data_IF_820750710063
#
_entry.id   IF_820750710063
#
_cell.length_a   1.000
_cell.length_b   1.000
_cell.length_c   1.000
_cell.angle_alpha   90.00
_cell.angle_beta   90.00
_cell.angle_gamma   90.00
#
_symmetry.space_group_name_H-M   'P 1'
#
loop_
_entity.id
_entity.type
_entity.pdbx_description
1 polymer ?
#
# COMPACT_ATOMS: atom_id res chain seq x y z
N UNK A 1 8.63 12.06 1.23
CA UNK A 1 9.51 11.22 -0.31
C UNK A 1 8.75 10.86 -1.02
N UNK A 2 8.94 10.53 -2.53
CA UNK A 2 7.97 10.02 -3.41
C UNK A 2 7.90 8.29 -3.67
N UNK A 3 7.60 8.04 -3.12
CA UNK A 3 6.93 6.48 -3.18
C UNK A 3 6.17 5.96 -4.31
N UNK A 4 6.57 4.80 -5.06
CA UNK A 4 6.05 4.27 -6.23
C UNK A 4 5.56 2.68 -5.19
N UNK A 5 4.06 2.97 -5.57
CA UNK A 5 3.24 1.38 -5.13
C UNK A 5 3.02 1.16 -6.01
N UNK A 6 2.94 -0.65 -5.95
CA UNK A 6 2.08 -1.78 -7.32
C UNK A 6 1.30 -1.72 -6.45
N UNK A 7 -0.22 -2.26 -7.41
CA UNK A 7 -1.03 -2.31 -6.92
C UNK A 7 -1.66 -3.82 -7.85
N UNK A 8 -2.69 -4.39 -7.08
CA UNK A 8 -2.88 -5.59 -7.99
C UNK A 8 -4.73 -6.06 -7.04
N UNK A 9 -5.14 -6.50 -8.14
CA UNK A 9 -6.81 -7.24 -7.82
C UNK A 9 -7.70 -5.92 -7.32
N UNK A 10 -8.10 -5.99 -6.58
CA UNK A 10 -9.44 -4.89 -5.97
C UNK A 10 -8.38 -3.83 -6.12
N UNK A 11 -7.57 -3.82 -5.19
CA UNK A 11 -6.58 -2.67 -4.93
C UNK A 11 -6.47 -1.64 -6.25
N UNK A 12 -5.94 -2.68 -7.17
CA UNK A 12 -5.48 -2.00 -8.68
C UNK A 12 -7.04 -1.23 -8.93
N UNK A 13 -8.36 -1.88 -8.69
CA UNK A 13 -9.69 -1.10 -9.22
C UNK A 13 -10.06 -0.16 -9.04
N UNK A 14 -9.51 0.24 -7.34
CA UNK A 14 -10.19 1.06 -6.14
C UNK A 14 -9.15 2.40 -6.63
N UNK A 15 -7.76 2.15 -6.60
CA UNK A 15 -6.69 2.87 -6.78
C UNK A 15 -6.56 3.54 -8.37
N UNK A 16 -7.14 3.02 -9.33
CA UNK A 16 -7.22 3.08 -11.12
C UNK A 16 -5.92 3.14 -11.42
N UNK A 17 -4.95 2.39 -11.03
CA UNK A 17 -4.17 1.85 -11.57
C UNK A 17 -3.02 0.74 -11.20
N UNK A 18 -1.98 -0.23 -12.05
CA UNK A 18 -1.37 -0.84 -11.44
C UNK A 18 0.14 -0.46 -10.86
N UNK A 19 0.07 0.72 -10.84
CA UNK A 19 1.56 1.47 -10.31
C UNK A 19 1.40 3.05 -10.09
N UNK A 20 1.21 3.45 -8.93
CA UNK A 20 1.19 4.76 -8.54
C UNK A 20 1.79 5.34 -8.00
N UNK A 21 1.63 7.00 -8.24
CA UNK A 21 3.03 7.46 -7.41
C UNK A 21 2.74 8.07 -6.16
N UNK A 22 2.68 8.35 -4.96
CA UNK A 22 2.40 8.95 -3.77
C UNK A 22 3.46 9.67 -2.66
N UNK A 23 3.08 10.87 -2.55
CA UNK A 23 4.16 11.79 -2.02
C UNK A 23 3.87 11.52 -0.33
N UNK A 24 4.69 10.80 0.15
CA UNK A 24 4.43 10.45 1.57
C UNK A 24 5.41 10.76 2.58
N UNK A 25 4.79 11.68 3.68
CA UNK A 25 5.52 12.08 4.95
C UNK A 25 5.86 11.39 6.05
N UNK A 26 5.16 10.16 6.43
CA UNK A 26 5.63 8.99 6.94
C UNK A 26 7.22 8.76 6.86
N UNK A 27 6.92 7.59 8.16
CA UNK A 27 8.36 6.51 8.27
C UNK A 27 8.07 5.44 8.05
N UNK A 28 7.27 4.97 8.18
CA UNK A 28 6.98 3.39 8.17
C UNK A 28 5.52 2.98 7.56
N UNK A 29 5.25 1.71 7.45
CA UNK A 29 4.47 0.53 6.70
C UNK A 29 3.13 1.09 7.30
N UNK A 30 3.18 1.24 8.40
CA UNK A 30 1.57 1.83 9.32
C UNK A 30 1.08 2.58 8.94
N UNK A 31 1.88 3.94 8.78
CA UNK A 31 1.94 5.06 8.61
C UNK A 31 1.74 5.43 6.84
N UNK A 32 1.93 4.54 5.81
CA UNK A 32 1.61 4.30 4.91
C UNK A 32 0.27 3.67 4.72
N UNK A 33 0.20 2.60 5.43
CA UNK A 33 -1.43 2.52 5.21
C UNK A 33 -2.36 3.02 5.29
N UNK A 34 -2.09 4.28 6.48
CA UNK A 34 -3.27 5.03 6.81
C UNK A 34 -2.70 6.17 5.62
N UNK A 35 -2.09 6.85 5.69
CA UNK A 35 -1.96 7.38 4.50
C UNK A 35 -2.90 6.96 3.35
N UNK A 36 -2.32 6.54 3.00
CA UNK A 36 -3.55 5.45 1.86
C UNK A 36 -4.88 5.16 1.51
N UNK A 37 -5.27 4.70 3.19
CA UNK A 37 -6.95 4.72 3.21
C UNK A 37 -7.35 6.20 3.44
N UNK A 38 -6.64 7.26 3.67
CA UNK A 38 -7.43 8.70 3.46
C UNK A 38 -7.09 8.96 2.28
N UNK A 39 -6.73 8.51 1.72
CA UNK A 39 -6.28 9.06 -0.16
C UNK A 39 -7.35 7.97 -0.80
N UNK A 40 -7.70 7.10 -0.39
CA UNK A 40 -8.75 5.72 -1.44
C UNK A 40 -9.26 5.43 -0.10
N UNK A 41 -10.25 6.10 0.27
CA UNK A 41 -11.79 5.71 1.09
C UNK A 41 -12.18 4.14 0.99
N UNK A 42 -11.87 4.32 -0.19
CA UNK A 42 -12.33 2.49 -0.76
C UNK A 42 -11.79 1.42 -0.16
N UNK A 43 -10.35 1.69 0.24
CA UNK A 43 -9.96 0.49 0.78
C UNK A 43 -10.12 0.25 2.14
N UNK A 44 -10.80 1.30 2.64
CA UNK A 44 -11.53 0.63 4.31
C UNK A 44 -12.48 -0.05 3.98
N UNK A 45 -13.19 -0.51 2.72
CA UNK A 45 -13.58 -1.36 3.08
C UNK A 45 -13.11 -3.06 2.66
N UNK A 46 -11.90 -2.97 2.53
CA UNK A 46 -11.46 -4.22 2.71
C UNK A 46 -11.10 -4.88 3.89
N UNK A 47 -11.37 -6.03 3.78
CA UNK A 47 -11.07 -6.62 5.28
C UNK A 47 -9.61 -6.21 5.70
N UNK A 48 -8.40 -6.06 4.87
CA UNK A 48 -7.00 -6.12 5.65
C UNK A 48 -6.96 -5.47 4.25
N UNK A 49 -5.45 -5.00 4.60
CA UNK A 49 -4.78 -4.69 3.15
C UNK A 49 -3.29 -4.88 4.29
N UNK A 50 -2.17 -5.75 2.61
CA UNK A 50 -0.86 -5.80 3.41
C UNK A 50 0.11 -5.05 2.55
N UNK A 51 1.13 -4.53 3.13
CA UNK A 51 2.27 -4.08 2.77
C UNK A 51 3.34 -4.99 2.31
N UNK A 52 3.61 -4.84 0.69
CA UNK A 52 5.36 -5.27 0.61
C UNK A 52 5.95 -4.62 0.31
N UNK A 53 7.40 -4.93 1.28
CA UNK A 53 8.13 -4.15 1.14
C UNK A 53 9.33 -4.97 0.03
N UNK A 54 10.13 -4.44 -1.00
CA UNK A 54 11.26 -5.34 -1.64
C UNK A 54 10.69 -7.05 -1.57
N UNK A 55 9.41 -7.41 -1.92
CA UNK A 55 8.70 -8.48 -2.55
C UNK A 55 9.09 -9.16 -0.67
N UNK A 56 9.11 -8.60 0.45
CA UNK A 56 8.63 -9.36 1.28
C UNK A 56 7.26 -8.89 2.54
N UNK A 57 6.61 -9.50 3.30
CA UNK A 57 6.08 -8.40 3.88
C UNK A 57 6.07 -7.71 4.62
N UNK A 58 5.80 -6.26 4.48
CA UNK A 58 6.47 -5.10 6.13
C UNK A 58 5.61 -5.45 6.94
N UNK A 59 6.18 -4.90 8.30
CA UNK A 59 5.79 -5.05 9.72
C UNK A 59 5.17 -3.48 9.74
N UNK A 60 4.31 -3.32 10.70
CA UNK A 60 4.04 -2.05 10.55
C UNK A 60 4.92 -1.19 10.97
N UNK A 61 5.85 -1.37 12.12
CA UNK A 61 7.48 -0.39 12.14
C UNK A 61 8.29 -0.28 11.59
N UNK A 62 8.41 -0.87 10.08
CA UNK A 62 9.27 -1.04 9.60
C UNK A 62 9.39 0.41 8.76
N UNK A 63 10.90 0.90 8.58
CA UNK A 63 10.70 2.49 8.15
C UNK A 63 10.82 1.71 6.35
N UNK A 64 10.64 2.97 5.91
CA UNK A 64 10.43 2.80 4.17
C UNK A 64 11.20 4.35 3.38
N UNK A 65 11.87 3.68 2.65
CA UNK A 65 12.71 4.88 1.89
C UNK A 65 12.36 5.21 0.61
N UNK A 66 12.95 5.42 -0.59
CA UNK A 66 12.25 6.33 -1.73
C UNK A 66 12.60 5.29 -2.50
N UNK A 67 13.33 4.42 -2.60
CA UNK A 67 14.40 3.12 -3.27
C UNK A 67 13.61 1.89 -3.32
N UNK A 68 13.08 1.82 -2.36
CA UNK A 68 11.89 0.44 -1.87
C UNK A 68 11.17 0.58 -2.96
N UNK A 69 10.53 -1.20 -3.34
CA UNK A 69 9.46 -1.73 -4.39
C UNK A 69 8.67 -1.57 -3.20
N UNK A 70 7.67 -1.02 -3.14
CA UNK A 70 5.99 -1.20 -2.18
C UNK A 70 5.05 -1.80 -3.46
N UNK A 71 4.20 -2.69 -2.79
CA UNK A 71 3.14 -2.70 -2.90
C UNK A 71 1.89 -3.13 -2.12
N UNK A 72 0.96 -3.00 -2.29
CA UNK A 72 -0.52 -3.41 -1.83
C UNK A 72 -1.11 -4.36 -2.24
N UNK A 73 -1.41 -5.26 -1.16
CA UNK A 73 -1.94 -6.64 -1.36
C UNK A 73 -3.04 -6.69 -0.72
N UNK A 74 -4.39 -6.73 -1.49
CA UNK A 74 -5.51 -7.04 -1.42
C UNK A 74 -5.76 -8.25 -0.11
N UNK A 75 -6.87 -8.37 0.00
CA UNK A 75 -7.18 -9.33 1.06
C UNK A 75 -7.48 -10.54 -0.33
N UNK A 76 -7.00 -11.64 0.08
CA UNK A 76 -7.86 -13.05 -1.25
C UNK A 76 -8.84 -13.46 -1.02
N UNK A 77 -10.10 -13.28 -1.97
CA UNK A 77 -10.79 -13.38 -1.70
C UNK A 77 -11.29 -14.95 -1.56
N UNK A 78 -12.21 -15.19 0.03
CA UNK A 78 -12.28 -16.64 0.13
C UNK A 78 -12.35 -17.75 -0.97
N UNK A 79 -10.67 -18.21 -1.05
CA UNK A 79 -10.82 -19.06 -1.67
C UNK A 79 -10.87 -20.31 -1.86
#
# INVERSE_FOLDING_TARGET
>A
MKLRIKTFGVARDIMGDGEIHVDFNGKNVLELKQALQVKYPKLLGLRSILIAVNQKYGEDTQSLNESDEIAIIPPVSGG
#
